data_IF_071994543635
#
_entry.id   IF_071994543635
#
_cell.length_a   1.000
_cell.length_b   1.000
_cell.length_c   1.000
_cell.angle_alpha   90.00
_cell.angle_beta   90.00
_cell.angle_gamma   90.00
#
_symmetry.space_group_name_H-M   'P 1'
#
loop_
_entity.id
_entity.type
_entity.pdbx_description
1 polymer ?
#
# COMPACT_ATOMS: atom_id res chain seq x y z
N UNK A 1 31.92 -4.01 10.48
CA UNK A 1 30.80 -3.92 11.29
C UNK A 1 29.42 -2.95 10.50
N UNK A 2 28.82 -3.15 8.81
CA UNK A 2 27.96 -2.05 8.41
C UNK A 2 27.04 -2.19 9.38
N UNK A 3 26.68 -0.93 10.25
CA UNK A 3 25.60 -0.48 10.84
C UNK A 3 24.58 -0.12 9.83
N UNK A 4 23.59 -0.74 9.84
CA UNK A 4 22.37 -0.51 9.25
C UNK A 4 21.95 0.60 9.28
N UNK A 5 21.63 2.01 8.66
CA UNK A 5 21.43 3.42 8.62
C UNK A 5 20.18 3.43 9.26
N UNK A 6 19.06 2.45 9.31
CA UNK A 6 17.84 2.46 10.39
C UNK A 6 18.30 2.46 11.90
N UNK A 7 19.13 1.97 11.98
CA UNK A 7 19.32 1.37 13.66
C UNK A 7 20.28 2.99 13.90
N UNK A 8 20.67 4.01 13.06
CA UNK A 8 21.30 5.25 13.49
C UNK A 8 19.61 6.21 13.67
N UNK A 9 18.57 6.00 12.91
CA UNK A 9 18.10 6.78 12.91
C UNK A 9 17.24 6.90 14.26
N UNK A 10 16.85 8.33 14.37
CA UNK A 10 16.18 8.71 15.82
C UNK A 10 14.64 8.58 15.65
N UNK A 11 14.02 8.47 17.11
CA UNK A 11 12.25 7.68 16.98
C UNK A 11 11.45 8.63 16.40
N UNK A 12 12.08 10.34 16.40
CA UNK A 12 11.19 11.41 15.66
C UNK A 12 11.33 11.16 14.04
N UNK A 13 11.84 10.29 13.44
CA UNK A 13 11.67 10.12 12.03
C UNK A 13 10.81 9.62 11.57
N UNK A 14 9.96 8.85 12.67
CA UNK A 14 8.61 8.12 12.31
C UNK A 14 7.39 9.06 12.18
N UNK A 15 7.86 10.36 12.67
CA UNK A 15 6.59 11.79 12.62
C UNK A 15 5.82 11.52 10.89
N UNK A 16 6.69 12.24 9.87
CA UNK A 16 6.26 12.07 9.02
C UNK A 16 5.26 10.50 8.24
N UNK A 17 5.81 9.47 8.72
CA UNK A 17 5.22 8.14 8.39
C UNK A 17 3.62 8.24 8.96
N UNK A 18 3.51 8.36 10.65
CA UNK A 18 2.49 8.59 11.33
C UNK A 18 1.11 9.89 10.27
N UNK A 19 2.43 10.84 10.23
CA UNK A 19 1.47 12.14 9.81
C UNK A 19 0.36 12.01 8.11
N UNK A 20 1.58 11.02 7.43
CA UNK A 20 0.91 10.56 6.12
C UNK A 20 -0.56 9.67 6.63
N UNK A 21 -0.72 8.59 7.65
CA UNK A 21 -1.90 7.78 7.90
C UNK A 21 -2.73 8.36 8.53
N UNK A 22 -1.88 9.52 9.27
CA UNK A 22 -3.91 10.18 9.88
C UNK A 22 -4.10 10.80 9.00
N UNK A 23 -3.63 11.62 8.16
CA UNK A 23 -4.11 12.10 6.82
C UNK A 23 -4.74 11.20 5.79
N UNK A 24 -4.22 10.03 5.48
CA UNK A 24 -5.24 8.99 4.53
C UNK A 24 -6.42 8.65 5.85
N UNK A 25 -6.35 8.69 7.24
CA UNK A 25 -7.38 7.89 7.97
C UNK A 25 -8.35 9.43 7.97
N UNK A 26 -8.01 10.40 8.62
CA UNK A 26 -9.09 11.24 9.00
C UNK A 26 -9.53 12.19 7.99
N UNK A 27 -8.83 12.70 7.10
CA UNK A 27 -9.32 13.82 5.88
C UNK A 27 -10.24 13.46 4.94
N UNK A 28 -10.71 12.29 4.44
CA UNK A 28 -11.04 11.48 3.73
C UNK A 28 -12.84 11.65 4.93
N UNK A 29 -12.74 12.12 5.97
CA UNK A 29 -13.73 11.48 6.76
C UNK A 29 -14.28 12.93 7.48
N UNK A 30 -13.38 13.95 7.53
CA UNK A 30 -13.78 15.44 7.78
C UNK A 30 -13.78 16.04 6.85
N UNK A 31 -12.64 16.47 5.58
CA UNK A 31 -12.57 17.01 4.31
C UNK A 31 -12.72 16.63 3.36
N UNK A 32 -13.77 15.59 2.46
CA UNK A 32 -13.73 15.25 1.62
C UNK A 32 -13.44 15.37 0.51
N UNK A 33 -14.09 16.85 0.55
CA UNK A 33 -13.99 17.93 -0.52
C UNK A 33 -12.31 18.13 -1.42
N UNK A 34 -11.75 18.54 -0.06
CA UNK A 34 -9.96 19.05 -0.15
C UNK A 34 -9.19 17.71 -0.24
N UNK A 35 -9.34 16.28 0.49
CA UNK A 35 -8.73 15.23 0.26
C UNK A 35 -9.11 15.06 -1.09
N UNK A 36 -9.85 14.96 -1.88
CA UNK A 36 -9.89 14.48 -3.22
C UNK A 36 -8.98 15.20 -4.17
N UNK A 37 -9.25 16.65 -4.12
CA UNK A 37 -8.51 17.48 -4.86
C UNK A 37 -7.23 17.44 -3.94
N UNK A 38 -6.63 17.55 -2.90
CA UNK A 38 -5.26 17.59 -2.56
C UNK A 38 -4.32 16.70 -2.09
N UNK A 39 -4.92 15.02 -2.15
CA UNK A 39 -3.95 14.21 -1.69
C UNK A 39 -3.09 14.21 -1.70
N UNK A 40 -2.53 14.50 -3.15
CA UNK A 40 -1.16 14.12 -3.74
C UNK A 40 -0.39 15.00 -3.36
N UNK A 41 -0.83 16.38 -3.43
CA UNK A 41 -0.20 17.75 -2.58
C UNK A 41 0.05 16.92 -1.46
N UNK A 42 -0.35 16.23 -0.33
CA UNK A 42 -0.75 16.40 1.14
C UNK A 42 0.71 15.24 1.19
N UNK A 43 0.72 14.14 0.09
CA UNK A 43 1.18 13.00 0.33
C UNK A 43 2.76 13.57 0.03
N UNK A 44 2.79 14.38 -1.42
CA UNK A 44 4.11 14.93 -1.22
C UNK A 44 4.79 15.71 0.20
N UNK A 45 3.96 16.27 0.42
CA UNK A 45 4.63 17.03 1.73
C UNK A 45 5.05 16.51 2.93
N UNK A 46 4.14 15.05 3.04
CA UNK A 46 5.20 14.47 4.09
C UNK A 46 6.27 13.93 3.49
N UNK A 47 6.03 13.36 2.37
CA UNK A 47 7.21 12.28 1.19
C UNK A 47 9.01 13.42 1.43
N UNK A 48 8.48 15.04 1.20
CA UNK A 48 9.31 15.75 1.19
C UNK A 48 9.81 16.06 2.70
N UNK A 49 9.33 17.02 3.23
CA UNK A 49 9.57 16.52 5.17
C UNK A 49 10.28 15.36 5.80
N UNK A 50 10.06 13.87 4.86
CA UNK A 50 11.27 13.06 5.71
C UNK A 50 12.13 13.32 4.64
N UNK A 51 12.16 12.86 2.89
CA UNK A 51 13.22 12.95 1.93
C UNK A 51 14.30 14.12 2.14
N UNK A 52 13.75 15.35 2.37
CA UNK A 52 14.17 16.32 2.60
C UNK A 52 15.91 16.77 3.40
N UNK A 53 15.42 16.08 4.86
CA UNK A 53 16.34 16.58 5.97
C UNK A 53 17.34 15.17 5.48
N UNK A 54 17.02 13.98 5.56
CA UNK A 54 17.37 12.59 5.32
C UNK A 54 18.31 12.51 4.09
N UNK A 55 18.06 12.98 2.92
CA UNK A 55 19.26 13.71 2.33
C UNK A 55 20.48 14.47 2.73
N UNK A 56 20.09 15.73 3.47
CA UNK A 56 20.58 16.49 4.22
C UNK A 56 21.43 15.98 5.01
N UNK A 57 21.33 14.98 5.83
CA UNK A 57 22.03 14.36 6.74
C UNK A 57 22.79 13.27 6.36
N UNK A 58 22.37 12.22 5.33
CA UNK A 58 22.92 11.20 4.89
C UNK A 58 23.93 10.82 3.50
N UNK A 59 23.04 12.07 2.80
CA UNK A 59 23.75 12.27 1.61
C UNK A 59 23.55 11.42 0.21
N UNK A 60 24.66 11.02 -0.30
CA UNK A 60 24.68 9.59 -1.13
C UNK A 60 23.57 8.49 -0.66
N UNK A 61 24.21 8.32 0.49
CA UNK A 61 23.60 7.20 1.09
C UNK A 61 22.16 7.15 1.55
N UNK A 62 21.44 8.21 1.51
CA UNK A 62 20.09 8.57 1.66
C UNK A 62 19.29 8.49 0.30
N UNK A 63 20.09 8.86 -0.89
CA UNK A 63 19.39 8.90 -2.00
C UNK A 63 19.92 7.63 -2.67
N UNK A 64 20.56 6.80 -2.06
CA UNK A 64 20.90 5.29 -2.51
C UNK A 64 19.64 4.72 -2.44
N UNK A 65 19.27 4.56 -0.83
CA UNK A 65 18.60 3.83 -0.26
C UNK A 65 17.26 4.13 -0.58
N UNK A 66 16.75 5.67 -0.62
CA UNK A 66 15.63 5.92 -1.49
C UNK A 66 14.93 5.54 -2.68
N UNK A 67 16.54 5.03 -4.12
CA UNK A 67 16.24 4.96 -5.17
C UNK A 67 16.18 3.39 -4.98
N UNK A 68 16.91 2.51 -4.23
CA UNK A 68 17.01 1.47 -3.75
C UNK A 68 15.74 0.86 -3.49
N UNK A 69 15.09 1.11 -2.84
CA UNK A 69 13.49 0.85 -2.42
C UNK A 69 12.37 1.25 -3.28
N UNK A 70 12.37 2.19 -4.14
CA UNK A 70 11.71 2.72 -5.71
C UNK A 70 11.91 1.76 -6.45
N UNK A 71 13.37 1.07 -6.63
CA UNK A 71 13.31 -0.24 -7.76
C UNK A 71 13.31 -1.49 -7.58
N UNK A 72 13.60 -1.19 -6.34
CA UNK A 72 14.15 -3.16 -5.81
C UNK A 72 12.77 -3.26 -5.60
N UNK A 73 11.79 -2.57 -4.61
CA UNK A 73 10.61 -3.11 -3.88
C UNK A 73 9.40 -2.52 -4.94
N UNK A 74 9.60 -0.99 -5.02
CA UNK A 74 7.54 -0.41 -5.40
C UNK A 74 7.46 -0.68 -6.52
N UNK A 75 8.45 -0.25 -7.34
CA UNK A 75 8.28 -0.48 -9.03
C UNK A 75 7.75 -2.25 -8.79
N UNK A 76 8.29 -3.18 -8.43
CA UNK A 76 8.16 -4.37 -9.07
C UNK A 76 6.95 -4.65 -8.24
N UNK A 77 6.98 -4.55 -7.06
CA UNK A 77 4.99 -4.06 -6.60
C UNK A 77 3.86 -3.47 -7.16
N UNK A 78 4.56 -2.78 -7.69
CA UNK A 78 3.17 -2.24 -8.57
C UNK A 78 2.89 -3.01 -10.17
N UNK A 79 4.18 -3.49 -10.55
CA UNK A 79 4.25 -4.24 -11.89
C UNK A 79 3.39 -5.30 -11.21
N UNK A 80 3.56 -6.18 -10.22
CA UNK A 80 2.71 -7.59 -9.83
C UNK A 80 1.24 -7.22 -9.64
N UNK A 81 1.08 -5.88 -8.81
CA UNK A 81 -0.44 -5.75 -8.85
C UNK A 81 -0.91 -5.63 -10.15
N UNK A 82 -0.08 -5.07 -11.03
CA UNK A 82 -0.73 -4.56 -12.20
C UNK A 82 -1.26 -6.05 -13.28
N UNK A 83 -0.14 -7.22 -13.30
CA UNK A 83 -0.15 -8.34 -13.38
C UNK A 83 -1.09 -8.90 -12.91
N UNK A 84 -1.49 -9.04 -11.74
CA UNK A 84 -2.61 -10.02 -11.01
C UNK A 84 -4.08 -9.08 -11.27
N UNK A 85 -3.71 -8.05 -10.91
CA UNK A 85 -5.27 -7.48 -11.60
C UNK A 85 -5.36 -7.65 -13.44
N UNK A 86 -4.63 -7.75 -14.11
CA UNK A 86 -5.05 -8.38 -15.39
C UNK A 86 -5.15 -9.58 -15.45
N UNK A 87 -4.99 -10.66 -14.94
CA UNK A 87 -4.76 -11.98 -14.38
C UNK A 87 -6.47 -12.51 -14.05
N UNK A 88 -6.80 -11.58 -12.74
CA UNK A 88 -7.97 -11.91 -12.23
C UNK A 88 -9.36 -11.03 -13.25
N UNK A 89 -8.71 -10.10 -13.83
CA UNK A 89 -9.28 -9.61 -15.20
C UNK A 89 -10.01 -10.43 -15.92
N UNK A 90 -9.32 -11.29 -16.47
CA UNK A 90 -9.87 -12.66 -17.32
C UNK A 90 -10.82 -13.72 -16.87
N UNK A 91 -10.69 -13.89 -15.15
CA UNK A 91 -11.46 -14.76 -14.28
C UNK A 91 -12.95 -14.70 -14.09
N UNK A 92 -14.03 -15.18 -15.16
CA UNK A 92 -15.17 -15.31 -14.91
C UNK A 92 -15.51 -16.29 -14.16
N UNK A 93 -16.15 -15.82 -12.93
CA UNK A 93 -17.13 -16.76 -12.40
C UNK A 93 -18.79 -16.35 -12.46
N UNK A 94 -19.30 -17.61 -13.17
CA UNK A 94 -20.73 -18.13 -13.58
C UNK A 94 -21.56 -18.48 -12.59
N UNK A 95 -22.48 -17.76 -11.47
CA UNK A 95 -23.17 -18.40 -10.37
C UNK A 95 -23.83 -17.36 -10.06
N UNK A 96 -25.00 -17.79 -9.43
CA UNK A 96 -25.44 -16.74 -8.24
C UNK A 96 -25.20 -17.14 -7.17
N UNK A 97 -24.16 -16.01 -6.56
CA UNK A 97 -24.05 -15.97 -4.87
C UNK A 97 -24.89 -15.58 -3.91
N UNK A 98 -25.62 -16.95 -3.72
CA UNK A 98 -26.74 -15.90 -2.80
C UNK A 98 -25.91 -15.61 -1.50
N UNK A 99 -26.91 -14.53 -0.88
CA UNK A 99 -25.81 -13.77 0.17
C UNK A 99 -26.42 -14.50 1.51
N UNK A 100 -25.73 -15.98 1.71
CA UNK A 100 -26.60 -16.30 3.01
C UNK A 100 -25.06 -16.89 3.69
N UNK A 101 -25.46 -16.67 5.19
CA UNK A 101 -23.99 -16.67 5.85
C UNK A 101 -23.42 -17.69 5.62
N UNK A 102 -23.47 -18.87 5.12
CA UNK A 102 -22.86 -20.11 4.61
C UNK A 102 -21.70 -19.53 3.75
N UNK A 103 -22.09 -18.92 2.57
CA UNK A 103 -21.73 -18.34 1.40
C UNK A 103 -20.55 -17.51 1.75
N UNK A 104 -20.96 -16.45 2.45
CA UNK A 104 -20.18 -15.52 3.21
C UNK A 104 -18.79 -16.13 3.84
N UNK A 105 -18.81 -17.17 4.99
CA UNK A 105 -18.14 -17.10 5.72
C UNK A 105 -16.99 -18.50 4.57
N UNK A 106 -17.63 -19.47 3.89
CA UNK A 106 -17.12 -19.76 2.79
C UNK A 106 -15.93 -18.75 1.70
N UNK A 107 -16.94 -17.71 1.24
CA UNK A 107 -15.59 -16.48 1.24
C UNK A 107 -14.62 -16.26 1.69
N UNK A 108 -14.92 -15.63 3.12
CA UNK A 108 -13.72 -15.37 4.18
C UNK A 108 -12.73 -16.21 4.90
N UNK A 109 -12.89 -17.67 4.50
CA UNK A 109 -12.29 -18.75 4.41
C UNK A 109 -11.46 -18.43 3.59
N UNK A 110 -11.79 -18.37 2.25
CA UNK A 110 -11.17 -18.59 0.82
C UNK A 110 -10.23 -17.27 0.85
N UNK A 111 -10.84 -16.27 0.99
CA UNK A 111 -9.84 -14.76 1.41
C UNK A 111 -8.43 -14.99 1.82
N UNK A 112 -9.17 -15.45 3.13
CA UNK A 112 -7.97 -15.72 4.91
C UNK A 112 -6.54 -16.78 3.98
N UNK A 113 -7.38 -18.14 3.32
CA UNK A 113 -5.90 -18.83 2.98
C UNK A 113 -5.21 -17.85 1.97
N UNK A 114 -5.87 -17.42 0.63
CA UNK A 114 -5.51 -17.40 -0.39
C UNK A 114 -4.11 -15.04 0.30
N UNK A 115 -4.84 -15.08 1.13
CA UNK A 115 -4.32 -13.84 2.15
C UNK A 115 -3.34 -14.25 2.41
N UNK A 116 -2.85 -15.48 3.32
CA UNK A 116 -1.78 -16.19 3.61
C UNK A 116 -0.72 -16.58 2.58
N UNK A 117 -0.91 -16.82 1.87
CA UNK A 117 -0.12 -17.45 0.65
C UNK A 117 0.53 -15.77 0.09
N UNK A 118 -0.43 -15.28 -0.35
CA UNK A 118 0.20 -14.28 -1.34
C UNK A 118 -0.28 -12.82 -0.84
N UNK A 119 -0.36 -12.41 0.54
CA UNK A 119 -1.00 -11.15 1.00
C UNK A 119 -2.09 -10.69 0.80
N UNK A 120 -2.38 -9.68 1.83
CA UNK A 120 -3.91 -9.24 1.69
C UNK A 120 -4.17 -8.46 0.11
N UNK A 121 -3.14 -7.59 -0.09
CA UNK A 121 -3.32 -6.74 -1.22
C UNK A 121 -3.45 -8.37 -2.29
N UNK A 122 -2.41 -8.62 -2.35
CA UNK A 122 -2.89 -9.99 -3.78
C UNK A 122 -4.28 -10.47 -3.52
N UNK A 123 -4.82 -10.87 -2.23
CA UNK A 123 -5.51 -11.82 -2.59
C UNK A 123 -7.00 -10.76 -2.58
N UNK A 124 -6.99 -9.68 -1.93
CA UNK A 124 -7.92 -8.65 -2.61
C UNK A 124 -8.21 -8.65 -4.11
N UNK A 125 -7.21 -8.51 -4.84
CA UNK A 125 -7.04 -8.14 -5.93
C UNK A 125 -7.36 -8.90 -7.22
N UNK A 126 -6.78 -10.56 -6.45
CA UNK A 126 -7.71 -11.82 -7.15
C UNK A 126 -9.61 -11.56 -7.32
N UNK A 127 -9.68 -11.49 -5.86
CA UNK A 127 -11.18 -11.50 -5.34
C UNK A 127 -12.32 -10.40 -6.25
N UNK A 128 -11.83 -9.53 -6.02
CA UNK A 128 -12.35 -8.29 -6.60
C UNK A 128 -13.28 -8.19 -7.58
N UNK A 129 -12.55 -8.76 -8.96
CA UNK A 129 -13.04 -8.74 -10.15
C UNK A 129 -14.26 -9.96 -10.14
N UNK A 130 -13.89 -10.87 -9.71
CA UNK A 130 -15.11 -12.46 -9.77
C UNK A 130 -15.80 -12.19 -8.57
N UNK A 131 -15.57 -11.05 -7.67
CA UNK A 131 -17.18 -10.57 -6.45
C UNK A 131 -18.02 -10.14 -6.86
N UNK A 132 -17.26 -9.06 -7.93
CA UNK A 132 -17.82 -7.66 -7.69
C UNK A 132 -19.26 -8.13 -9.37
N UNK A 133 -18.76 -8.81 -10.18
CA UNK A 133 -19.32 -9.17 -11.31
C UNK A 133 -20.88 -10.13 -11.45
#
# INVERSE_FOLDING_TARGET
>A
MTMHLGSRLPLWSIIPFIGILLSIALFPLLLPDFWHHHFGKVSAAWALILAIPFIIAFKGEAVHEILHIYFIDYIPFIILLWGLFTAAGGIFLKGTIKGTPAVNTLMLIIGTILASWMGTTGASMLLIRPVLR
#
